data_IF_643990858279
#
_entry.id   IF_643990858279
#
_cell.length_a   1.000
_cell.length_b   1.000
_cell.length_c   1.000
_cell.angle_alpha   90.00
_cell.angle_beta   90.00
_cell.angle_gamma   90.00
#
_symmetry.space_group_name_H-M   'P 1'
#
loop_
_entity.id
_entity.type
_entity.pdbx_description
1 polymer ?
#
# COMPACT_ATOMS: atom_id res chain seq x y z
N UNK A 1 21.10 -24.13 11.42
CA UNK A 1 20.92 -24.21 9.35
C UNK A 1 19.32 -24.57 10.04
N UNK A 2 18.56 -25.86 10.10
CA UNK A 2 17.38 -26.52 10.08
C UNK A 2 16.17 -25.26 10.84
N UNK A 3 16.70 -24.10 12.22
CA UNK A 3 16.27 -23.34 12.94
C UNK A 3 16.03 -21.96 12.63
N UNK A 4 17.05 -22.14 11.72
CA UNK A 4 17.03 -20.48 10.60
C UNK A 4 16.17 -20.54 9.88
N UNK A 5 16.59 -21.77 8.89
CA UNK A 5 15.28 -22.30 7.79
C UNK A 5 13.66 -22.04 8.38
N UNK A 6 13.23 -22.42 9.54
CA UNK A 6 12.48 -22.59 10.26
C UNK A 6 11.68 -20.80 10.58
N UNK A 7 12.60 -20.01 11.34
CA UNK A 7 12.28 -18.45 11.14
C UNK A 7 12.24 -17.84 9.91
N UNK A 8 13.54 -18.18 8.97
CA UNK A 8 12.73 -17.54 7.64
C UNK A 8 11.47 -17.70 6.83
N UNK A 9 11.21 -18.90 7.18
CA UNK A 9 10.11 -19.69 6.57
C UNK A 9 8.79 -18.79 7.04
N UNK A 10 8.81 -18.66 8.62
CA UNK A 10 8.13 -17.91 9.51
C UNK A 10 7.91 -16.50 9.44
N UNK A 11 9.07 -15.60 8.49
CA UNK A 11 8.92 -14.43 8.35
C UNK A 11 8.25 -14.22 6.86
N UNK A 12 8.49 -15.06 5.89
CA UNK A 12 7.67 -15.00 4.82
C UNK A 12 6.34 -15.23 4.72
N UNK A 13 6.03 -16.63 6.01
CA UNK A 13 4.42 -16.48 6.24
C UNK A 13 4.01 -15.15 6.77
N UNK A 14 4.15 -14.68 7.85
CA UNK A 14 3.86 -13.00 8.48
C UNK A 14 4.02 -11.75 7.20
N UNK A 15 4.55 -11.85 6.17
CA UNK A 15 4.68 -11.23 5.02
C UNK A 15 3.18 -11.58 3.80
N UNK A 16 3.47 -12.78 3.76
CA UNK A 16 2.35 -13.51 2.78
C UNK A 16 0.71 -12.70 4.12
N UNK A 17 0.65 -13.41 4.86
CA UNK A 17 -0.66 -12.78 5.90
C UNK A 17 -0.87 -11.23 6.27
N UNK A 18 0.55 -10.41 6.08
CA UNK A 18 -0.06 -8.98 6.00
C UNK A 18 -0.70 -8.87 4.64
N UNK A 19 -0.01 -9.46 3.68
CA UNK A 19 -0.63 -9.09 2.36
C UNK A 19 -2.22 -9.31 2.01
N UNK A 20 -2.35 -10.82 2.26
CA UNK A 20 -3.61 -11.26 2.35
C UNK A 20 -4.66 -10.33 2.92
N UNK A 21 -4.64 -9.44 4.67
CA UNK A 21 -5.13 -8.87 5.23
C UNK A 21 -5.04 -7.34 4.35
N UNK A 22 -4.31 -6.72 3.51
CA UNK A 22 -4.33 -5.51 2.82
C UNK A 22 -5.15 -6.18 1.66
N UNK A 23 -5.45 -6.80 1.09
CA UNK A 23 -6.37 -6.99 -0.43
C UNK A 23 -7.35 -7.36 0.04
N UNK A 24 -7.91 -8.09 2.10
CA UNK A 24 -9.04 -8.08 2.34
C UNK A 24 -9.78 -6.31 2.92
N UNK A 25 -8.69 -5.47 3.15
CA UNK A 25 -8.79 -4.33 3.74
C UNK A 25 -9.04 -4.24 5.25
N UNK A 26 -8.21 -5.03 5.67
CA UNK A 26 -8.38 -5.02 7.29
C UNK A 26 -6.19 -4.39 7.35
N UNK A 27 -6.51 -3.37 7.53
CA UNK A 27 -5.62 -2.71 7.65
C UNK A 27 -4.91 -2.65 9.24
N UNK A 28 -5.47 -2.74 10.42
CA UNK A 28 -4.80 -3.12 11.46
C UNK A 28 -4.76 -4.47 11.34
N UNK A 29 -4.67 -5.31 10.85
CA UNK A 29 -4.53 -6.85 11.31
C UNK A 29 -3.16 -6.76 9.82
N UNK A 30 -3.48 -6.42 8.58
CA UNK A 30 -2.04 -6.71 8.30
C UNK A 30 -0.50 -5.21 9.01
N UNK A 31 -0.93 -4.37 9.47
CA UNK A 31 -0.30 -3.94 10.24
C UNK A 31 -0.02 -4.09 11.10
N UNK A 32 -0.49 -5.34 12.28
CA UNK A 32 0.06 -6.01 13.10
C UNK A 32 1.29 -6.95 12.74
N UNK A 33 0.64 -7.82 11.38
CA UNK A 33 1.53 -9.13 10.75
C UNK A 33 2.47 -8.08 10.41
N UNK A 34 2.82 -7.51 9.55
CA UNK A 34 4.21 -6.46 9.21
C UNK A 34 5.13 -6.57 10.56
N UNK A 35 4.33 -5.95 12.06
CA UNK A 35 5.47 -6.26 13.30
C UNK A 35 6.09 -7.05 13.72
N UNK A 36 5.06 -8.20 13.96
CA UNK A 36 5.32 -9.72 13.65
C UNK A 36 6.64 -10.39 12.25
N UNK A 37 6.51 -9.62 11.26
CA UNK A 37 7.65 -10.03 10.51
C UNK A 37 8.95 -8.96 11.04
N UNK A 38 8.90 -7.62 11.41
CA UNK A 38 9.99 -6.86 11.89
C UNK A 38 10.67 -7.57 12.97
N UNK A 39 9.79 -7.89 13.61
CA UNK A 39 10.39 -7.89 15.32
C UNK A 39 11.22 -9.71 14.79
N UNK A 40 10.56 -10.67 14.47
CA UNK A 40 11.32 -11.87 14.15
C UNK A 40 12.61 -11.60 13.20
N UNK A 41 12.54 -10.67 12.33
CA UNK A 41 13.87 -10.63 11.50
C UNK A 41 14.86 -9.56 11.95
N UNK A 42 14.56 -8.58 12.55
CA UNK A 42 15.25 -7.98 13.51
C UNK A 42 15.99 -8.91 14.79
N UNK A 43 15.13 -9.26 15.22
CA UNK A 43 15.73 -10.34 16.64
C UNK A 43 16.83 -11.59 16.04
N UNK A 44 16.26 -11.87 14.89
CA UNK A 44 17.28 -13.21 14.06
C UNK A 44 18.22 -12.84 13.54
N UNK A 45 18.37 -11.62 13.02
CA UNK A 45 18.95 -10.74 12.24
C UNK A 45 18.93 -11.39 10.86
N UNK A 46 17.21 -11.84 10.51
CA UNK A 46 16.96 -12.75 8.94
C UNK A 46 17.25 -11.91 8.15
N UNK A 47 18.16 -12.45 6.63
CA UNK A 47 18.20 -11.79 5.82
C UNK A 47 16.69 -11.36 5.05
N UNK A 48 16.02 -10.35 5.20
CA UNK A 48 14.71 -9.95 4.10
C UNK A 48 15.04 -9.07 3.20
N UNK A 49 15.20 -9.95 2.19
CA UNK A 49 15.24 -8.53 0.85
C UNK A 49 14.21 -7.63 0.81
N UNK A 50 12.63 -7.92 1.27
CA UNK A 50 11.74 -7.00 1.33
C UNK A 50 11.23 -6.22 2.44
N UNK A 51 12.36 -5.90 3.32
CA UNK A 51 12.40 -5.68 4.76
C UNK A 51 12.34 -3.69 5.03
N UNK A 52 12.83 -3.31 3.60
CA UNK A 52 12.65 -1.82 3.38
C UNK A 52 11.10 -1.59 2.66
N UNK A 53 10.23 -2.52 2.06
CA UNK A 53 9.09 -2.39 1.81
C UNK A 53 8.39 -2.55 2.82
N UNK A 54 8.33 -3.28 4.16
CA UNK A 54 7.62 -3.70 4.70
C UNK A 54 7.95 -2.70 5.86
N UNK A 55 8.58 -1.71 6.18
CA UNK A 55 9.08 -0.53 6.78
C UNK A 55 8.15 0.57 6.02
N UNK A 56 8.02 1.01 4.78
CA UNK A 56 7.66 1.37 4.01
C UNK A 56 6.00 1.60 4.20
N UNK A 57 5.61 0.01 4.02
CA UNK A 57 4.00 0.00 4.27
C UNK A 57 3.96 0.46 5.98
N UNK A 58 4.62 0.01 6.64
CA UNK A 58 4.41 0.42 8.27
C UNK A 58 4.41 2.08 8.45
N UNK A 59 5.35 2.76 8.05
CA UNK A 59 5.16 3.95 7.84
C UNK A 59 4.00 4.84 7.19
N UNK A 60 3.36 3.93 5.93
CA UNK A 60 2.38 4.47 5.03
C UNK A 60 1.37 4.51 6.38
N UNK A 61 0.90 3.10 6.74
CA UNK A 61 0.36 2.92 8.17
C UNK A 61 -0.44 4.39 9.27
N UNK A 62 1.39 4.67 9.64
CA UNK A 62 1.34 5.54 10.68
C UNK A 62 0.86 7.39 10.13
N UNK A 63 1.40 7.34 8.92
CA UNK A 63 0.82 8.78 7.90
C UNK A 63 -0.26 8.94 8.10
N UNK A 64 -1.07 7.35 7.82
CA UNK A 64 -2.43 7.67 7.79
C UNK A 64 -3.09 7.83 9.27
N UNK A 65 -3.01 7.25 10.43
CA UNK A 65 -3.00 7.32 11.67
C UNK A 65 -2.48 9.21 12.08
N UNK A 66 -1.96 9.75 11.34
CA UNK A 66 -1.34 11.25 12.02
C UNK A 66 -0.32 10.98 13.29
N UNK A 67 1.05 9.95 12.97
CA UNK A 67 1.42 9.49 14.27
C UNK A 67 2.87 9.86 13.45
N UNK A 68 2.98 10.90 13.65
CA UNK A 68 3.95 11.75 13.16
C UNK A 68 5.39 11.46 13.17
N UNK A 69 6.14 11.13 14.22
CA UNK A 69 7.33 10.45 15.03
C UNK A 69 7.28 9.10 14.32
N UNK A 70 6.80 8.24 14.60
CA UNK A 70 6.24 6.57 14.11
C UNK A 70 6.88 6.53 12.59
N UNK A 71 5.60 7.68 11.70
CA UNK A 71 5.73 7.91 10.28
C UNK A 71 7.17 7.87 10.30
N UNK A 72 8.03 9.02 10.41
CA UNK A 72 8.78 9.67 10.07
C UNK A 72 10.50 8.14 10.87
N UNK A 73 10.40 7.52 11.80
CA UNK A 73 11.25 6.68 12.25
C UNK A 73 11.09 5.40 11.28
N UNK A 74 9.90 5.10 10.50
CA UNK A 74 9.49 4.09 9.82
C UNK A 74 10.26 4.23 7.80
N UNK A 75 9.82 5.62 7.93
CA UNK A 75 10.61 5.57 6.86
C UNK A 75 12.09 5.78 6.66
N UNK A 76 12.73 6.69 7.47
CA UNK A 76 13.65 6.52 7.54
C UNK A 76 14.61 5.08 7.53
N UNK A 77 14.06 3.90 8.47
CA UNK A 77 14.23 2.71 8.39
C UNK A 77 14.12 1.99 7.08
N UNK A 78 12.91 2.45 6.12
CA UNK A 78 12.76 1.75 5.05
C UNK A 78 14.05 2.40 3.99
N UNK A 79 14.36 3.49 4.00
CA UNK A 79 15.68 4.21 3.64
C UNK A 79 16.78 3.15 3.56
N UNK A 80 17.12 3.32 4.91
CA UNK A 80 18.66 2.77 5.26
C UNK A 80 18.74 0.94 5.09
N UNK A 81 17.49 0.69 5.01
CA UNK A 81 17.50 -0.91 4.51
C UNK A 81 17.09 -1.52 3.63
N UNK A 82 17.27 -0.33 2.33
CA UNK A 82 16.77 -0.35 0.70
C UNK A 82 18.18 -0.88 0.03
N UNK A 83 18.21 -2.12 -0.20
CA UNK A 83 19.22 -2.33 -1.22
C UNK A 83 19.01 -3.05 -2.84
N UNK A 84 18.27 -1.69 -3.31
CA UNK A 84 18.18 -1.59 -4.56
C UNK A 84 17.82 -0.33 -5.11
N UNK A 85 18.12 -0.07 -6.16
CA UNK A 85 17.46 1.28 -6.64
C UNK A 85 16.06 1.65 -6.38
N UNK A 86 15.31 0.62 -6.98
CA UNK A 86 14.03 0.26 -7.30
C UNK A 86 13.13 0.40 -5.65
N UNK A 87 13.87 -0.07 -4.26
CA UNK A 87 13.81 0.36 -2.98
C UNK A 87 13.80 1.18 -2.75
N UNK A 88 15.11 2.00 -3.11
CA UNK A 88 15.48 3.14 -2.68
C UNK A 88 14.57 4.12 -3.07
N UNK A 89 14.26 4.32 -4.33
CA UNK A 89 13.11 5.48 -4.48
C UNK A 89 11.82 5.10 -4.17
N UNK A 90 11.31 4.00 -3.58
CA UNK A 90 10.12 3.80 -3.29
C UNK A 90 10.04 4.17 -1.74
N UNK A 91 11.14 4.08 -0.84
CA UNK A 91 11.12 4.45 0.16
C UNK A 91 11.32 6.22 0.23
N UNK A 92 12.14 6.64 -0.87
CA UNK A 92 11.71 8.07 -1.13
C UNK A 92 10.57 8.78 -1.57
N UNK A 93 9.50 7.31 -2.29
CA UNK A 93 8.43 7.89 -2.42
C UNK A 93 7.31 8.33 -1.31
N UNK A 94 7.58 7.49 0.23
CA UNK A 94 7.08 7.65 0.72
C UNK A 94 7.57 8.43 1.61
N UNK A 95 8.64 9.54 1.73
CA UNK A 95 9.13 10.89 2.54
C UNK A 95 8.12 11.60 1.46
N UNK A 96 8.15 11.55 0.49
CA UNK A 96 6.93 12.40 -0.44
C UNK A 96 5.56 13.05 0.22
N UNK A 97 4.73 11.21 0.37
CA UNK A 97 4.08 11.43 1.02
C UNK A 97 3.53 11.74 2.83
N UNK A 98 5.28 11.44 3.46
CA UNK A 98 5.09 12.08 4.91
C UNK A 98 5.11 13.22 4.65
N UNK A 99 6.02 13.92 3.95
CA UNK A 99 6.43 15.31 3.95
C UNK A 99 4.69 16.39 3.59
N UNK A 100 4.44 15.82 2.78
CA UNK A 100 2.94 15.95 2.36
C UNK A 100 1.90 16.03 3.18
N UNK A 101 1.36 15.13 3.58
CA UNK A 101 0.66 14.72 5.03
C UNK A 101 1.17 15.67 6.11
N UNK A 102 2.11 16.00 6.53
CA UNK A 102 2.49 16.96 7.48
C UNK A 102 2.67 18.29 7.35
N UNK A 103 2.84 18.31 5.78
CA UNK A 103 2.61 20.30 5.53
C UNK A 103 4.01 20.48 4.94
N UNK A 104 4.90 19.68 4.93
CA UNK A 104 6.50 20.36 4.28
C UNK A 104 6.40 19.85 3.35
N UNK A 105 5.38 20.96 1.96
CA UNK A 105 5.20 21.17 0.36
C UNK A 105 6.96 20.90 0.02
N UNK A 106 7.38 22.20 0.36
CA UNK A 106 8.57 22.04 -0.25
C UNK A 106 9.77 21.09 -0.56
N UNK A 107 9.93 20.68 1.04
CA UNK A 107 10.84 19.31 0.88
C UNK A 107 9.76 18.15 -0.29
N UNK A 108 8.54 18.12 0.12
CA UNK A 108 7.89 16.79 -0.51
C UNK A 108 8.04 17.21 -2.10
N UNK A 109 8.03 18.35 -2.43
CA UNK A 109 8.08 18.86 -4.38
C UNK A 109 9.72 18.65 -4.67
N UNK A 110 10.57 18.69 -3.47
CA UNK A 110 11.73 18.49 -4.08
C UNK A 110 11.96 17.21 -4.42
N UNK A 111 11.54 16.44 -3.40
CA UNK A 111 11.91 15.43 -3.47
C UNK A 111 10.95 14.56 -4.49
N UNK A 112 9.60 14.78 -4.85
CA UNK A 112 9.16 14.21 -5.85
C UNK A 112 9.91 14.47 -7.58
N UNK A 113 10.32 15.54 -7.50
CA UNK A 113 10.53 16.05 -8.56
C UNK A 113 11.82 14.92 -9.06
N UNK A 114 13.01 15.10 -8.14
CA UNK A 114 13.99 13.79 -7.66
C UNK A 114 13.47 12.22 -8.29
N UNK A 115 12.37 11.97 -7.49
CA UNK A 115 12.05 10.75 -7.80
C UNK A 115 11.28 10.87 -9.32
N UNK A 116 11.22 11.74 -9.66
CA UNK A 116 10.50 11.37 -11.18
C UNK A 116 11.25 11.38 -12.18
N UNK A 117 12.35 12.35 -11.95
CA UNK A 117 13.84 12.46 -13.13
C UNK A 117 14.42 11.00 -13.01
N UNK A 118 14.94 10.01 -11.48
CA UNK A 118 15.11 8.90 -11.68
C UNK A 118 14.18 7.86 -12.71
N UNK A 119 12.83 7.96 -12.47
CA UNK A 119 11.69 7.15 -13.50
C UNK A 119 11.91 7.41 -14.82
N UNK A 120 12.68 8.63 -15.32
CA UNK A 120 13.27 8.89 -16.96
C UNK A 120 14.52 8.27 -17.29
N UNK A 121 14.69 8.27 -16.06
CA UNK A 121 16.61 7.37 -16.27
C UNK A 121 16.66 6.02 -16.24
N UNK A 122 15.88 5.22 -15.23
CA UNK A 122 16.37 4.07 -14.98
C UNK A 122 14.81 3.24 -15.33
N UNK A 123 14.93 2.10 -16.69
CA UNK A 123 13.79 1.33 -16.77
C UNK A 123 13.21 0.54 -16.15
N UNK A 124 14.29 0.14 -14.82
CA UNK A 124 13.93 -0.87 -13.96
C UNK A 124 13.04 0.02 -12.64
N UNK A 125 12.74 0.65 -12.85
CA UNK A 125 11.67 1.76 -11.77
C UNK A 125 10.10 1.78 -12.70
N UNK A 126 10.05 1.17 -13.40
CA UNK A 126 8.73 0.81 -13.96
C UNK A 126 8.05 0.04 -13.70
N UNK A 127 8.51 -0.63 -13.07
CA UNK A 127 7.36 -2.04 -12.13
C UNK A 127 6.83 -1.47 -10.52
N UNK A 128 7.56 -0.15 -10.30
CA UNK A 128 6.93 0.80 -9.57
C UNK A 128 6.57 1.71 -10.07
N UNK A 129 6.08 2.35 -11.03
CA UNK A 129 5.32 3.44 -11.48
C UNK A 129 3.86 3.84 -11.23
N UNK A 130 3.36 2.42 -10.66
CA UNK A 130 2.01 3.10 -10.26
C UNK A 130 2.02 3.48 -8.84
N UNK A 131 2.84 3.09 -7.88
CA UNK A 131 3.23 3.67 -6.41
C UNK A 131 3.92 5.44 -6.98
N UNK A 132 4.23 5.90 -7.32
CA UNK A 132 4.88 7.21 -8.40
C UNK A 132 3.52 7.81 -8.72
N UNK A 133 3.21 7.55 -9.34
CA UNK A 133 1.03 8.06 -9.45
C UNK A 133 0.19 8.20 -8.38
N UNK A 134 0.19 7.26 -7.44
CA UNK A 134 -0.41 7.15 -6.17
C UNK A 134 0.08 8.48 -5.47
N UNK A 135 1.49 8.56 -5.36
CA UNK A 135 2.10 9.87 -4.27
C UNK A 135 1.91 10.75 -4.89
N UNK A 136 1.70 11.23 -6.35
CA UNK A 136 2.02 12.36 -7.21
C UNK A 136 0.09 13.01 -6.80
N UNK A 137 -0.59 11.84 -6.85
CA UNK A 137 -1.86 11.94 -6.44
C UNK A 137 -2.51 12.90 -4.92
N UNK A 138 -1.44 12.10 -4.39
CA UNK A 138 -1.27 12.41 -2.77
C UNK A 138 -0.98 13.85 -2.70
N UNK A 139 0.54 13.92 -3.15
CA UNK A 139 0.55 15.39 -3.70
C UNK A 139 -0.18 16.41 -3.80
N UNK A 140 -0.02 16.24 -4.70
CA UNK A 140 -1.60 17.06 -6.12
C UNK A 140 -2.61 17.11 -5.07
N UNK A 141 -3.42 16.24 -3.99
CA UNK A 141 -4.90 16.64 -3.51
C UNK A 141 -4.16 17.19 -1.97
N UNK A 142 -3.33 17.26 -1.61
CA UNK A 142 -2.61 18.08 -0.88
C UNK A 142 -2.28 19.56 -0.39
N UNK A 143 -1.43 20.03 -1.86
CA UNK A 143 -1.55 20.91 -2.54
C UNK A 143 -2.56 22.09 -3.01
N UNK A 144 -3.85 21.19 -3.38
CA UNK A 144 -4.94 21.64 -4.35
C UNK A 144 -4.74 21.83 -5.09
N UNK A 145 -3.59 20.82 -5.88
CA UNK A 145 -3.77 20.91 -7.56
C UNK A 145 -4.68 19.92 -8.25
N UNK A 146 -5.74 19.97 -7.77
CA UNK A 146 -7.15 18.65 -8.04
C UNK A 146 -6.95 18.41 -9.56
N UNK A 147 -6.45 18.83 -10.79
CA UNK A 147 -6.37 18.82 -11.96
C UNK A 147 -5.69 17.51 -12.24
N UNK A 148 -4.53 18.18 -11.39
CA UNK A 148 -3.38 16.74 -11.42
C UNK A 148 -3.17 16.26 -10.62
N UNK A 149 -4.22 16.05 -9.29
CA UNK A 149 -4.39 15.12 -9.10
C UNK A 149 -4.88 13.89 -9.73
N UNK A 150 -6.13 13.82 -10.31
CA UNK A 150 -6.86 13.86 -11.30
C UNK A 150 -6.05 12.89 -12.13
N UNK A 151 -5.45 13.83 -12.75
CA UNK A 151 -4.66 12.97 -13.99
C UNK A 151 -3.83 11.71 -13.45
N UNK A 152 -3.56 12.38 -12.46
CA UNK A 152 -2.23 10.72 -12.02
C UNK A 152 -3.14 9.91 -11.29
N UNK A 153 -4.57 9.84 -10.78
CA UNK A 153 -4.91 9.05 -10.43
C UNK A 153 -5.57 8.09 -11.71
N UNK A 154 -5.85 8.88 -13.06
CA UNK A 154 -6.39 8.08 -13.77
C UNK A 154 -4.74 7.72 -14.29
N UNK A 155 -3.59 7.76 -14.18
CA UNK A 155 -2.92 6.61 -14.52
C UNK A 155 -1.97 5.67 -13.67
N UNK A 156 -2.53 5.90 -12.52
CA UNK A 156 -2.36 4.86 -11.49
C UNK A 156 -3.52 3.74 -11.65
N UNK A 157 -4.70 3.91 -11.81
CA UNK A 157 -5.28 3.39 -13.02
C UNK A 157 -5.30 1.99 -13.81
N UNK A 158 -4.79 2.92 -14.93
CA UNK A 158 -4.40 2.96 -15.98
C UNK A 158 -3.04 1.46 -15.93
N UNK A 159 -1.76 2.17 -15.42
CA UNK A 159 -1.02 1.30 -14.58
C UNK A 159 -1.68 0.18 -14.16
N UNK A 160 -2.29 -0.35 -13.11
CA UNK A 160 -2.85 -1.32 -12.21
C UNK A 160 -3.87 -2.47 -13.46
N UNK A 161 -4.47 -1.45 -14.44
CA UNK A 161 -5.36 -2.23 -15.52
C UNK A 161 -4.05 -2.93 -16.34
N UNK A 162 -3.41 -2.84 -16.43
CA UNK A 162 -2.41 -2.85 -17.34
C UNK A 162 -1.58 -4.30 -16.90
N UNK A 163 -1.55 -4.30 -15.08
CA UNK A 163 -1.01 -5.33 -14.46
C UNK A 163 -1.99 -6.41 -14.47
N UNK A 164 -2.91 -6.06 -14.30
CA UNK A 164 -4.13 -7.27 -13.78
C UNK A 164 -5.18 -6.99 -14.49
N UNK A 165 -5.50 -7.97 -15.34
CA UNK A 165 -6.95 -7.24 -15.77
C UNK A 165 -8.44 -7.79 -15.42
N UNK A 166 -8.37 -8.57 -13.68
CA UNK A 166 -9.36 -9.30 -13.56
C UNK A 166 -10.30 -7.94 -12.65
N UNK A 167 -9.57 -7.24 -11.68
CA UNK A 167 -9.79 -6.71 -10.66
C UNK A 167 -9.36 -5.16 -10.45
N UNK A 168 -10.34 -4.38 -10.76
CA UNK A 168 -9.75 -2.88 -10.38
C UNK A 168 -10.13 -2.52 -8.83
N UNK A 169 -9.53 -2.06 -8.23
CA UNK A 169 -9.52 -1.79 -7.04
C UNK A 169 -10.64 -0.71 -7.05
N UNK A 170 -11.90 -0.73 -6.65
CA UNK A 170 -12.75 0.20 -6.03
C UNK A 170 -12.26 1.44 -5.69
N UNK A 171 -11.05 1.35 -4.76
CA UNK A 171 -10.19 2.87 -4.05
C UNK A 171 -9.80 3.61 -5.10
N UNK A 172 -10.20 3.39 -6.68
CA UNK A 172 -9.68 4.59 -7.90
C UNK A 172 -11.19 4.85 -7.87
N UNK A 173 -12.13 4.56 -8.00
CA UNK A 173 -13.08 5.15 -7.95
C UNK A 173 -13.54 6.20 -6.98
N UNK A 174 -13.15 6.04 -5.71
CA UNK A 174 -13.61 6.66 -4.69
C UNK A 174 -12.20 7.87 -4.38
N UNK A 175 -11.19 7.76 -5.22
CA UNK A 175 -10.17 9.00 -5.09
C UNK A 175 -10.75 9.45 -6.27
N UNK A 176 -10.94 9.29 -7.49
CA UNK A 176 -11.87 9.99 -8.13
C UNK A 176 -13.17 10.75 -7.59
N UNK A 177 -14.12 10.13 -7.27
CA UNK A 177 -15.21 11.05 -6.76
C UNK A 177 -14.85 11.82 -5.47
N UNK A 178 -13.92 11.29 -4.74
CA UNK A 178 -13.07 13.21 -3.84
C UNK A 178 -12.64 13.71 -4.35
N UNK A 179 -12.04 13.71 -5.72
CA UNK A 179 -11.11 14.95 -6.10
C UNK A 179 -12.26 15.44 -7.16
N UNK A 180 -13.10 14.90 -7.94
CA UNK A 180 -14.56 15.73 -8.25
C UNK A 180 -15.15 16.47 -7.25
N UNK A 181 -15.52 15.88 -5.90
CA UNK A 181 -16.16 16.77 -5.01
C UNK A 181 -15.01 18.08 -4.53
N UNK A 182 -13.86 17.85 -4.68
CA UNK A 182 -13.15 19.40 -4.65
C UNK A 182 -12.38 19.81 -5.43
N UNK A 183 -12.93 19.27 -6.76
CA UNK A 183 -13.45 20.51 -7.76
C UNK A 183 -14.48 20.85 -8.05
N UNK A 184 -15.55 20.86 -7.01
CA UNK A 184 -16.93 21.49 -7.45
C UNK A 184 -17.89 20.35 -8.14
N UNK A 185 -17.31 19.46 -8.97
CA UNK A 185 -18.26 18.71 -10.00
C UNK A 185 -18.55 17.58 -9.50
N UNK A 186 -20.04 17.88 -8.42
CA UNK A 186 -21.02 17.16 -8.18
C UNK A 186 -21.72 16.09 -8.80
N UNK A 187 -21.45 16.30 -10.13
CA UNK A 187 -22.26 15.23 -10.82
C UNK A 187 -21.35 13.86 -11.11
N UNK A 188 -20.00 14.21 -11.54
CA UNK A 188 -19.09 13.08 -11.29
C UNK A 188 -18.51 12.71 -10.12
N UNK A 189 -18.07 13.54 -9.25
CA UNK A 189 -18.23 13.20 -7.81
C UNK A 189 -19.44 11.62 -7.25
N UNK A 190 -20.69 12.25 -7.67
CA UNK A 190 -21.76 11.24 -7.17
C UNK A 190 -21.49 9.70 -8.04
N UNK A 191 -21.30 9.97 -9.34
CA UNK A 191 -21.21 9.16 -10.09
C UNK A 191 -20.11 7.99 -9.73
N UNK A 192 -19.14 8.75 -9.47
CA UNK A 192 -17.97 7.68 -9.15
C UNK A 192 -17.90 7.23 -7.92
N UNK A 193 -18.47 7.82 -6.66
CA UNK A 193 -18.68 7.44 -5.22
C UNK A 193 -19.82 6.08 -5.16
N UNK A 194 -20.91 6.39 -6.68
CA UNK A 194 -21.78 5.43 -6.51
C UNK A 194 -21.03 3.98 -7.09
N UNK A 195 -20.01 4.04 -8.54
CA UNK A 195 -19.62 2.89 -8.52
C UNK A 195 -18.47 2.36 -7.69
N UNK A 196 -17.75 3.20 -6.69
CA UNK A 196 -16.99 2.68 -5.47
C UNK A 196 -17.90 1.97 -4.35
N UNK A 197 -19.49 2.46 -4.08
CA UNK A 197 -20.29 1.74 -3.40
C UNK A 197 -20.72 0.05 -3.74
N UNK A 198 -20.84 0.20 -4.83
CA UNK A 198 -21.46 -0.74 -5.62
C UNK A 198 -20.48 -1.75 -5.85
N UNK A 199 -18.70 -1.75 -6.20
CA UNK A 199 -17.84 -2.21 -6.08
C UNK A 199 -17.38 -3.15 -4.66
N UNK A 200 -17.41 -1.65 -3.97
CA UNK A 200 -17.33 -2.27 -2.44
C UNK A 200 -18.03 -3.15 -1.83
N UNK A 201 -19.34 -3.29 -1.88
CA UNK A 201 -20.86 -4.27 -1.47
C UNK A 201 -20.24 -5.41 -2.05
N UNK A 202 -20.11 -5.53 -3.61
CA UNK A 202 -19.68 -7.02 -4.30
C UNK A 202 -18.56 -7.40 -3.66
N UNK A 203 -17.15 -6.35 -3.32
CA UNK A 203 -15.71 -7.25 -2.18
C UNK A 203 -15.87 -7.57 -1.05
N UNK A 204 -17.06 -7.55 -0.16
CA UNK A 204 -17.84 -7.68 0.95
C UNK A 204 -18.67 -8.59 0.77
N UNK A 205 -19.17 -8.76 -0.11
CA UNK A 205 -20.20 -10.56 -0.18
C UNK A 205 -19.46 -11.51 -0.83
N UNK A 206 -18.12 -10.94 -1.61
CA UNK A 206 -17.43 -12.65 -1.85
C UNK A 206 -16.20 -12.31 -0.49
N UNK A 207 -15.86 -11.18 0.39
CA UNK A 207 -15.22 -11.94 1.59
C UNK A 207 -15.80 -12.98 2.18
N UNK A 208 -17.44 -12.24 2.63
CA UNK A 208 -17.97 -12.95 3.55
C UNK A 208 -18.40 -14.87 3.21
N UNK A 209 -18.52 -14.75 1.62
CA UNK A 209 -18.75 -16.15 0.96
C UNK A 209 -16.97 -16.91 1.09
N UNK A 210 -16.29 -16.14 1.20
CA UNK A 210 -14.97 -16.74 1.75
C UNK A 210 -14.62 -17.43 2.97
N UNK A 211 -15.31 -16.47 4.22
CA UNK A 211 -14.46 -16.38 5.20
C UNK A 211 -15.66 -17.94 5.64
N UNK A 212 -17.09 -18.04 5.00
CA UNK A 212 -18.07 -18.41 5.47
C UNK A 212 -17.38 -20.45 4.91
N UNK A 213 -17.04 -20.47 3.95
CA UNK A 213 -16.29 -21.27 3.19
C UNK A 213 -14.76 -22.00 3.83
N UNK A 214 -13.92 -20.98 4.62
CA UNK A 214 -13.05 -21.65 5.37
C UNK A 214 -13.13 -21.65 7.17
N UNK A 215 -14.87 -21.40 7.41
CA UNK A 215 -15.12 -21.73 8.73
C UNK A 215 -15.88 -23.65 8.22
N UNK A 216 -16.15 -23.17 7.30
CA UNK A 216 -16.66 -24.70 7.14
C UNK A 216 -16.03 -26.11 6.65
N UNK A 217 -14.63 -25.84 5.80
CA UNK A 217 -13.72 -26.49 5.73
C UNK A 217 -12.85 -26.84 7.34
N UNK A 218 -12.87 -25.53 8.22
CA UNK A 218 -12.10 -25.83 9.67
C UNK A 218 -13.09 -26.68 10.56
N UNK A 219 -14.05 -26.91 10.39
CA UNK A 219 -15.11 -27.33 11.27
C UNK A 219 -15.01 -28.82 10.54
N UNK A 220 -15.08 -29.15 9.09
CA UNK A 220 -15.01 -30.64 8.55
C UNK A 220 -13.35 -31.17 8.96
N UNK A 221 -12.65 -30.75 9.21
CA UNK A 221 -10.81 -30.47 9.56
C UNK A 221 -11.17 -31.46 11.28
N UNK A 222 -11.67 -30.66 12.03
CA UNK A 222 -11.92 -30.91 13.55
C UNK A 222 -12.76 -31.83 13.21
N UNK A 223 -13.81 -32.60 12.67
CA UNK A 223 -14.65 -33.73 12.63
C UNK A 223 -13.77 -34.78 12.51
N UNK A 224 -12.91 -34.89 11.17
CA UNK A 224 -11.94 -35.72 10.94
C UNK A 224 -10.95 -36.05 11.71
N UNK A 225 -10.28 -35.28 12.80
CA UNK A 225 -9.26 -34.91 13.36
C UNK A 225 -10.25 -36.18 14.91
N UNK A 226 -11.07 -36.10 15.32
CA UNK A 226 -12.02 -36.57 16.68
C UNK A 226 -12.73 -37.64 16.06
N UNK A 227 -12.19 -38.54 14.68
CA UNK A 227 -13.06 -39.99 14.16
C UNK A 227 -11.98 -40.39 14.47
#
# INVERSE_FOLDING_TARGET
AQEEDDKTGLSRCYNIMSQIYTIKRFDSMAFEWRLKEIELTEKYKIENYNISQTYAQIANYYINQKKQKEALAAVEKAIATANSSTQQISAKLEFVNYYSKFGDFQAAEKLLKECQAAFEQDKRLESIKKRLYNIECLYYQQTKQYQKALEAAKMQEKEERRLSESILSSIHYRTQGEIYQKMGNMNLAVKYLQMYINADDSLKIANEQVSSSEFATLLNVEKLNAE
#
